data_IF_777429138377
#
_entry.id   IF_777429138377
#
_cell.length_a   1.000
_cell.length_b   1.000
_cell.length_c   1.000
_cell.angle_alpha   90.00
_cell.angle_beta   90.00
_cell.angle_gamma   90.00
#
_symmetry.space_group_name_H-M   'P 1'
#
loop_
_entity.id
_entity.type
_entity.pdbx_description
1 polymer ?
#
# COMPACT_ATOMS: atom_id res chain seq x y z
N UNK A 1 23.95 -15.76 12.07
CA UNK A 1 23.22 -17.30 11.59
C UNK A 1 22.68 -17.75 10.68
N UNK A 2 22.53 -18.01 9.53
CA UNK A 2 21.39 -18.54 8.58
C UNK A 2 20.96 -19.59 8.88
N UNK A 3 19.49 -19.12 9.10
CA UNK A 3 18.62 -20.48 9.47
C UNK A 3 17.96 -20.91 8.44
N UNK A 4 17.88 -22.21 7.73
CA UNK A 4 17.20 -22.53 6.76
C UNK A 4 15.36 -22.68 7.00
N UNK A 5 14.38 -22.20 6.23
CA UNK A 5 13.36 -22.69 6.54
C UNK A 5 12.50 -23.63 4.76
N UNK A 6 12.30 -24.81 5.05
CA UNK A 6 11.94 -25.63 4.34
C UNK A 6 9.85 -25.27 4.54
N UNK A 7 9.61 -25.08 3.08
CA UNK A 7 7.95 -24.94 3.08
C UNK A 7 7.84 -25.74 1.84
N UNK A 8 6.68 -26.25 2.02
CA UNK A 8 5.72 -26.86 0.92
C UNK A 8 4.68 -26.16 -0.08
N UNK A 9 5.09 -25.96 -1.06
CA UNK A 9 3.66 -25.30 -1.62
C UNK A 9 3.05 -26.45 -2.38
N UNK A 10 1.53 -26.05 -2.83
CA UNK A 10 0.97 -26.89 -4.00
C UNK A 10 1.10 -26.20 -5.15
N UNK A 11 1.48 -27.37 -5.96
CA UNK A 11 2.40 -27.15 -7.35
C UNK A 11 1.56 -26.20 -8.06
N UNK A 12 0.29 -25.58 -7.84
CA UNK A 12 -0.28 -24.61 -8.99
C UNK A 12 0.38 -23.33 -8.21
N UNK A 13 0.64 -23.06 -6.97
CA UNK A 13 1.05 -21.81 -6.48
C UNK A 13 2.42 -21.61 -6.51
N UNK A 14 3.12 -22.94 -6.42
CA UNK A 14 4.69 -22.98 -6.68
C UNK A 14 5.01 -22.49 -8.64
N UNK A 15 4.41 -22.42 -9.18
CA UNK A 15 4.02 -22.98 -10.58
C UNK A 15 4.03 -20.60 -11.14
N UNK A 16 2.62 -20.69 -10.49
CA UNK A 16 2.38 -19.27 -10.75
C UNK A 16 3.66 -17.99 -9.77
N UNK A 17 4.35 -18.20 -8.53
CA UNK A 17 5.09 -17.55 -7.87
C UNK A 17 6.49 -17.59 -8.70
N UNK A 18 6.92 -19.18 -9.55
CA UNK A 18 8.25 -18.83 -10.35
C UNK A 18 8.01 -17.95 -11.31
N UNK A 19 6.34 -18.08 -12.47
CA UNK A 19 5.88 -16.63 -13.14
C UNK A 19 6.59 -15.65 -12.87
N UNK A 20 5.54 -15.58 -11.69
CA UNK A 20 5.61 -13.89 -11.02
C UNK A 20 7.40 -13.50 -10.86
N UNK A 21 8.03 -14.54 -9.59
CA UNK A 21 9.28 -14.41 -9.69
C UNK A 21 10.20 -13.88 -10.71
N UNK A 22 10.08 -14.60 -11.89
CA UNK A 22 10.56 -14.31 -12.98
C UNK A 22 10.26 -12.54 -14.22
N UNK A 23 9.24 -13.10 -13.80
CA UNK A 23 8.58 -11.22 -14.46
C UNK A 23 8.39 -9.84 -13.94
N UNK A 24 9.19 -10.19 -12.30
CA UNK A 24 9.34 -9.09 -11.58
C UNK A 24 11.08 -9.36 -11.34
N UNK A 25 11.89 -9.93 -11.85
CA UNK A 25 13.17 -9.52 -11.59
C UNK A 25 13.97 -10.37 -10.17
N UNK A 26 13.35 -11.03 -9.97
CA UNK A 26 13.76 -11.74 -8.92
C UNK A 26 14.34 -13.49 -9.14
N UNK A 27 15.93 -12.97 -8.77
CA UNK A 27 16.64 -14.66 -9.16
C UNK A 27 16.28 -15.78 -9.17
N UNK A 28 15.19 -16.01 -7.73
CA UNK A 28 14.38 -17.31 -7.39
C UNK A 28 13.01 -17.04 -6.46
N UNK A 29 12.51 -17.59 -6.70
CA UNK A 29 11.12 -17.67 -5.59
C UNK A 29 11.97 -17.67 -4.14
N UNK A 30 12.92 -17.95 -3.39
CA UNK A 30 13.52 -18.17 -2.45
C UNK A 30 13.74 -16.23 -2.22
N UNK A 31 14.15 -16.43 -2.95
CA UNK A 31 14.57 -14.34 -3.28
C UNK A 31 13.32 -13.30 -2.98
N UNK A 32 12.17 -14.29 -4.01
CA UNK A 32 10.83 -13.61 -3.42
C UNK A 32 10.23 -13.53 -1.94
N UNK A 33 10.37 -14.72 -1.62
CA UNK A 33 9.53 -15.13 -0.57
C UNK A 33 10.31 -14.48 0.45
N UNK A 34 11.87 -14.02 0.48
CA UNK A 34 12.75 -13.25 1.70
C UNK A 34 11.82 -11.68 1.39
N UNK A 35 12.32 -11.61 0.17
CA UNK A 35 11.51 -9.69 0.18
C UNK A 35 10.09 -9.70 0.88
N UNK A 36 9.24 -10.62 0.25
CA UNK A 36 7.31 -10.48 0.88
C UNK A 36 7.85 -10.78 2.59
N UNK A 37 8.70 -11.69 2.94
CA UNK A 37 8.62 -11.00 4.50
C UNK A 37 8.90 -10.13 5.40
N UNK A 38 9.80 -9.50 4.30
CA UNK A 38 11.07 -8.20 4.76
C UNK A 38 9.68 -7.14 4.46
N UNK A 39 8.95 -7.20 3.66
CA UNK A 39 8.12 -6.23 3.40
C UNK A 39 7.14 -6.33 4.31
N UNK A 40 6.44 -7.73 4.39
CA UNK A 40 5.35 -7.60 6.20
C UNK A 40 5.89 -7.28 6.88
N UNK A 41 7.33 -7.50 7.56
CA UNK A 41 7.60 -7.41 8.61
C UNK A 41 8.25 -6.29 9.30
N UNK A 42 8.85 -5.80 8.22
CA UNK A 42 9.34 -4.40 8.15
C UNK A 42 9.17 -3.32 7.03
N UNK A 43 8.41 -3.54 6.64
CA UNK A 43 7.21 -2.58 5.78
C UNK A 43 7.08 -1.63 6.85
N UNK A 44 7.29 -0.40 6.22
CA UNK A 44 6.82 1.51 6.90
C UNK A 44 5.38 0.74 6.73
N UNK A 45 4.59 1.11 8.31
CA UNK A 45 2.80 1.12 8.09
C UNK A 45 2.61 2.82 7.22
N UNK A 46 2.42 2.68 6.60
CA UNK A 46 2.27 4.32 5.54
C UNK A 46 1.24 5.19 6.10
N UNK A 47 -0.02 4.27 6.89
CA UNK A 47 -0.74 4.54 7.58
C UNK A 47 -1.27 3.72 8.95
N UNK A 48 -1.26 4.93 9.95
CA UNK A 48 -1.23 3.59 11.00
C UNK A 48 -2.83 3.42 11.15
N UNK A 49 -3.53 2.68 11.95
CA UNK A 49 -4.72 2.21 12.21
C UNK A 49 -5.49 3.28 12.96
N UNK A 50 -5.03 4.05 13.85
CA UNK A 50 -5.68 5.04 13.89
C UNK A 50 -5.88 6.06 13.39
N UNK A 51 -4.43 6.48 12.05
CA UNK A 51 -4.93 7.24 10.69
C UNK A 51 -6.19 6.79 10.04
N UNK A 52 -5.70 5.55 9.89
CA UNK A 52 -6.98 4.75 8.99
C UNK A 52 -8.46 5.18 9.76
N UNK A 53 -8.40 5.21 10.93
CA UNK A 53 -9.94 5.25 11.98
C UNK A 53 -10.37 6.98 11.57
N UNK A 54 -9.07 7.54 11.64
CA UNK A 54 -9.45 9.66 11.31
C UNK A 54 -9.81 9.77 10.31
N UNK A 55 -9.46 9.09 9.41
CA UNK A 55 -9.31 9.24 7.65
C UNK A 55 -10.84 9.03 7.57
N UNK A 56 -11.29 7.91 7.85
CA UNK A 56 -12.67 7.46 7.55
C UNK A 56 -13.77 8.19 8.26
N UNK A 57 -13.36 8.91 9.52
CA UNK A 57 -14.42 9.65 10.76
C UNK A 57 -14.54 10.89 9.38
N UNK A 58 -13.60 11.45 9.12
CA UNK A 58 -13.32 12.91 8.67
C UNK A 58 -14.39 12.59 7.24
N UNK A 59 -14.13 11.84 6.48
CA UNK A 59 -14.90 11.51 5.43
C UNK A 59 -16.16 11.21 5.57
N UNK A 60 -16.97 10.60 6.66
CA UNK A 60 -18.03 10.54 6.81
C UNK A 60 -18.54 11.39 7.46
N UNK A 61 -18.18 12.34 7.97
CA UNK A 61 -18.57 13.52 8.64
C UNK A 61 -18.44 14.51 7.43
N UNK A 62 -17.54 14.48 6.67
CA UNK A 62 -17.81 15.44 5.43
C UNK A 62 -18.42 15.49 4.55
N UNK A 63 -19.16 13.66 4.28
CA UNK A 63 -20.16 13.88 3.61
C UNK A 63 -21.52 14.03 4.49
N UNK A 64 -21.66 13.81 5.35
CA UNK A 64 -22.99 14.17 6.41
C UNK A 64 -23.44 15.91 6.45
N UNK A 65 -22.05 16.29 6.43
CA UNK A 65 -21.80 17.99 6.13
C UNK A 65 -21.90 18.72 4.88
N UNK A 66 -22.28 17.73 3.60
CA UNK A 66 -22.08 18.06 2.31
C UNK A 66 -20.59 19.24 2.23
N UNK A 67 -19.37 19.03 2.68
CA UNK A 67 -18.52 19.95 2.89
C UNK A 67 -17.32 19.60 1.11
N UNK A 68 -18.00 18.50 0.35
CA UNK A 68 -17.30 18.41 -0.52
C UNK A 68 -17.82 19.54 -1.26
N UNK A 69 -19.42 19.90 -1.50
CA UNK A 69 -19.71 20.71 -2.55
C UNK A 69 -20.23 20.08 -4.25
N UNK A 70 -20.07 20.64 -4.73
CA UNK A 70 -19.82 19.61 -6.40
C UNK A 70 -18.47 19.63 -6.15
N UNK A 71 -17.85 18.34 -7.83
CA UNK A 71 -17.07 17.78 -8.18
C UNK A 71 -16.30 18.96 -8.52
N UNK A 72 -16.50 19.62 -9.23
CA UNK A 72 -15.71 21.36 -9.70
C UNK A 72 -14.88 22.12 -8.94
N UNK A 73 -15.97 22.34 -7.61
CA UNK A 73 -15.96 23.22 -6.21
C UNK A 73 -14.20 22.23 -5.41
N UNK A 74 -14.81 21.11 -5.44
CA UNK A 74 -13.45 20.08 -4.90
C UNK A 74 -12.26 19.85 -5.52
N UNK A 75 -12.25 19.80 -7.11
CA UNK A 75 -11.02 20.19 -7.54
C UNK A 75 -10.27 20.90 -7.93
N UNK A 76 -11.52 22.07 -7.56
CA UNK A 76 -10.37 24.09 -7.47
C UNK A 76 -9.66 23.89 -6.08
N UNK A 77 -10.64 23.46 -4.83
CA UNK A 77 -10.04 23.29 -3.44
C UNK A 77 -8.67 22.93 -3.27
N UNK A 78 -8.68 21.86 -4.77
CA UNK A 78 -7.37 20.60 -4.25
C UNK A 78 -6.25 20.95 -5.63
N UNK A 79 -6.30 21.87 -6.13
CA UNK A 79 -5.30 22.47 -7.17
C UNK A 79 -4.44 23.04 -5.75
N UNK A 80 -3.53 22.47 -6.05
CA UNK A 80 -2.43 23.25 -5.24
C UNK A 80 -1.80 24.59 -6.03
N UNK A 81 -1.75 25.65 -4.96
CA UNK A 81 -1.89 27.30 -5.48
C UNK A 81 -0.16 26.98 -5.84
N UNK A 82 0.02 27.45 -7.75
CA UNK A 82 0.97 27.42 -7.95
C UNK A 82 2.61 28.16 -7.11
N UNK A 83 2.36 28.75 -6.39
CA UNK A 83 3.12 29.93 -5.34
C UNK A 83 2.95 29.42 -4.10
N UNK A 84 3.75 28.64 -3.81
CA UNK A 84 3.95 27.78 -2.31
C UNK A 84 4.59 28.82 -1.32
N UNK A 85 3.40 29.77 -0.64
CA UNK A 85 3.52 30.46 0.37
C UNK A 85 2.30 29.79 1.15
N UNK A 86 2.75 28.93 2.48
CA UNK A 86 1.59 28.62 3.89
C UNK A 86 1.99 29.55 4.56
N UNK A 87 1.22 30.36 5.50
CA UNK A 87 0.94 30.71 6.70
C UNK A 87 1.95 30.09 7.96
#
# INVERSE_FOLDING_TARGET
MNTQINVRLPEKLLLTANAYAEGHGFGSIQELIKESLREKMFGETLITKEELILVKKLAKISEKNNLYGTEEEMFKRLRRPKDGIYP
#
